data_IF_237637698953
#
_entry.id   IF_237637698953
#
_cell.length_a   1.000
_cell.length_b   1.000
_cell.length_c   1.000
_cell.angle_alpha   90.00
_cell.angle_beta   90.00
_cell.angle_gamma   90.00
#
_symmetry.space_group_name_H-M   'P 1'
#
loop_
_entity.id
_entity.type
_entity.pdbx_description
1 polymer ?
#
# COMPACT_ATOMS: atom_id res chain seq x y z
N UNK A 1 11.92 18.79 2.12
CA UNK A 1 11.51 18.54 3.11
C UNK A 1 10.32 18.00 3.32
N UNK A 2 10.77 16.65 4.06
CA UNK A 2 10.20 15.55 4.37
C UNK A 2 9.90 15.84 5.88
N UNK A 3 8.72 15.38 6.36
CA UNK A 3 7.70 16.21 7.77
C UNK A 3 8.84 15.38 8.55
N UNK A 4 9.32 16.27 9.46
CA UNK A 4 10.31 15.84 10.36
C UNK A 4 10.07 15.14 11.94
N UNK A 5 8.50 15.26 12.10
CA UNK A 5 8.18 14.30 12.97
C UNK A 5 7.01 12.63 11.87
N UNK A 6 7.28 11.44 12.42
CA UNK A 6 6.58 10.61 11.97
C UNK A 6 5.10 10.75 12.83
N UNK A 7 4.06 10.92 11.80
CA UNK A 7 2.64 10.43 12.39
C UNK A 7 2.27 9.77 13.36
N UNK A 8 2.01 10.26 14.44
CA UNK A 8 1.65 9.07 16.10
C UNK A 8 0.81 8.38 15.69
N UNK A 9 0.97 7.13 14.80
CA UNK A 9 0.03 6.07 14.98
C UNK A 9 -0.67 5.67 15.90
N UNK A 10 -0.91 6.35 17.30
CA UNK A 10 -1.82 5.57 17.59
C UNK A 10 -2.79 6.02 17.97
N UNK A 11 -3.35 4.25 17.19
CA UNK A 11 -4.70 3.49 17.34
C UNK A 11 -5.03 3.33 18.62
N UNK A 12 -5.46 4.22 18.99
CA UNK A 12 -5.85 3.90 20.67
C UNK A 12 -7.26 3.74 19.95
N UNK A 13 -7.26 2.17 19.78
CA UNK A 13 -8.64 1.67 19.65
C UNK A 13 -9.32 1.74 20.62
N UNK A 14 -10.00 2.44 21.19
CA UNK A 14 -10.60 2.52 22.57
C UNK A 14 -11.18 3.81 22.73
N UNK A 15 -12.66 2.95 21.96
CA UNK A 15 -14.06 4.21 22.21
C UNK A 15 -14.32 4.15 20.65
N UNK A 16 -15.89 3.73 20.02
CA UNK A 16 -16.11 4.42 18.55
C UNK A 16 -16.53 5.54 19.06
N UNK A 17 -15.24 6.84 18.32
CA UNK A 17 -15.68 7.65 17.84
C UNK A 17 -16.83 7.64 17.85
N UNK A 18 -18.05 8.85 18.30
CA UNK A 18 -18.96 9.28 18.38
C UNK A 18 -18.68 10.68 17.00
N UNK A 19 -20.23 10.72 15.95
CA UNK A 19 -20.23 11.31 15.14
C UNK A 19 -20.18 12.64 15.71
N UNK A 20 -19.46 13.73 15.02
CA UNK A 20 -18.75 14.94 15.15
C UNK A 20 -20.16 15.72 15.17
N UNK A 21 -21.48 15.51 14.26
CA UNK A 21 -21.84 16.46 13.70
C UNK A 21 -23.29 15.99 14.48
N UNK A 22 -24.16 14.94 14.70
CA UNK A 22 -24.97 14.42 15.26
C UNK A 22 -24.46 14.06 16.76
N UNK A 23 -23.42 13.37 16.82
CA UNK A 23 -23.27 12.58 18.77
C UNK A 23 -23.90 12.03 19.41
N UNK A 24 -25.08 10.86 18.22
CA UNK A 24 -26.01 9.52 18.51
C UNK A 24 -25.70 8.66 18.50
N UNK A 25 -25.10 8.27 16.65
CA UNK A 25 -24.24 7.42 16.09
C UNK A 25 -22.57 7.01 16.35
N UNK A 26 -22.25 6.12 16.09
CA UNK A 26 -20.54 5.45 16.07
C UNK A 26 -20.29 5.94 14.73
N UNK A 27 -19.06 6.87 14.50
CA UNK A 27 -18.31 7.43 13.05
C UNK A 27 -17.83 6.26 12.18
N UNK A 28 -18.55 5.83 11.64
CA UNK A 28 -17.98 4.76 10.37
C UNK A 28 -17.56 5.70 9.09
N UNK A 29 -17.66 7.24 9.10
CA UNK A 29 -17.09 7.92 7.92
C UNK A 29 -15.62 8.52 8.59
N UNK A 30 -14.85 8.48 7.55
CA UNK A 30 -13.24 9.75 8.07
C UNK A 30 -12.87 10.58 6.98
N UNK A 31 -13.83 11.73 7.21
CA UNK A 31 -13.30 12.74 6.20
C UNK A 31 -12.34 13.84 6.11
N UNK A 32 -11.67 13.91 5.02
CA UNK A 32 -10.35 15.01 5.04
C UNK A 32 -10.83 16.02 3.81
N UNK A 33 -10.36 17.20 4.61
CA UNK A 33 -10.77 18.40 4.35
C UNK A 33 -9.61 19.54 3.93
N UNK A 34 -9.04 19.32 2.65
CA UNK A 34 -8.06 20.72 2.45
C UNK A 34 -8.28 21.77 2.00
N UNK A 35 -8.32 22.52 2.81
CA UNK A 35 -8.80 24.31 2.60
C UNK A 35 -7.79 25.31 2.88
N UNK A 36 -6.76 25.47 1.68
CA UNK A 36 -5.94 26.44 1.91
C UNK A 36 -4.39 25.95 2.22
N UNK A 37 -4.76 24.84 2.20
CA UNK A 37 -3.20 23.60 2.80
C UNK A 37 -3.22 23.74 4.15
N UNK A 38 -4.27 24.02 4.65
CA UNK A 38 -4.70 23.05 5.86
C UNK A 38 -5.70 21.74 6.00
N UNK A 39 -5.07 20.90 6.46
CA UNK A 39 -6.04 19.59 6.52
C UNK A 39 -6.39 19.34 7.52
N UNK A 40 -8.27 19.25 7.55
CA UNK A 40 -8.71 18.79 8.61
C UNK A 40 -9.38 17.76 8.45
N UNK A 41 -9.51 17.33 9.35
CA UNK A 41 -9.73 15.68 9.72
C UNK A 41 -11.53 15.77 10.69
N UNK A 42 -12.31 14.75 9.81
CA UNK A 42 -13.60 14.97 10.47
C UNK A 42 -14.29 14.20 10.87
N UNK A 43 -14.55 13.02 11.84
CA UNK A 43 -15.36 11.74 12.19
C UNK A 43 -17.09 12.03 11.60
N UNK A 44 -17.54 11.47 11.22
CA UNK A 44 -18.85 10.94 11.08
C UNK A 44 -20.02 9.85 10.91
N UNK A 45 -21.21 9.80 10.99
CA UNK A 45 -21.82 8.33 10.61
C UNK A 45 -22.26 8.74 9.45
N UNK A 46 -22.94 7.69 8.66
CA UNK A 46 -23.12 7.41 7.51
C UNK A 46 -24.32 8.41 7.41
N UNK A 47 -25.39 8.93 7.50
CA UNK A 47 -25.99 9.75 7.71
C UNK A 47 -25.61 11.25 7.47
N UNK A 48 -25.02 11.10 8.66
CA UNK A 48 -24.01 12.68 8.18
C UNK A 48 -22.99 13.30 7.44
N UNK A 49 -22.65 11.85 6.90
CA UNK A 49 -21.44 12.00 6.17
C UNK A 49 -22.25 12.58 4.34
N UNK A 50 -23.66 11.63 4.59
CA UNK A 50 -24.61 12.00 3.12
C UNK A 50 -25.15 13.22 2.94
N UNK A 51 -25.56 14.01 3.96
CA UNK A 51 -25.69 15.76 3.88
C UNK A 51 -24.33 16.23 3.80
N UNK A 52 -23.31 16.18 4.21
CA UNK A 52 -22.13 16.95 3.88
C UNK A 52 -21.48 16.85 2.31
N UNK A 53 -21.84 15.70 1.70
CA UNK A 53 -21.64 15.29 0.40
C UNK A 53 -22.57 16.12 -0.41
N UNK A 54 -24.01 16.02 -0.26
CA UNK A 54 -24.97 16.92 -1.14
C UNK A 54 -25.08 18.52 -0.67
N UNK A 55 -24.30 18.75 0.13
CA UNK A 55 -23.60 20.34 0.27
C UNK A 55 -22.87 20.60 -0.44
N UNK A 56 -21.84 20.29 -0.32
CA UNK A 56 -20.14 20.09 -1.18
C UNK A 56 -20.26 20.13 -2.44
N UNK A 57 -20.10 21.51 -3.70
CA UNK A 57 -20.34 21.06 -4.49
C UNK A 57 -18.72 21.04 -4.46
N UNK A 58 -18.16 19.73 -4.93
CA UNK A 58 -16.95 19.13 -5.20
C UNK A 58 -16.25 18.83 -4.11
N UNK A 59 -17.02 17.91 -3.01
CA UNK A 59 -15.94 17.11 -2.29
C UNK A 59 -15.92 15.84 -3.11
N UNK A 60 -14.65 15.88 -3.63
CA UNK A 60 -13.89 14.89 -4.28
C UNK A 60 -14.12 13.41 -2.85
N UNK A 61 -15.11 13.42 -3.19
CA UNK A 61 -15.19 11.62 -2.67
C UNK A 61 -14.14 10.98 -3.19
N UNK A 62 -13.12 10.66 -2.35
CA UNK A 62 -11.75 10.49 -3.42
C UNK A 62 -12.33 9.19 -2.08
N UNK A 63 -13.11 7.98 -2.48
CA UNK A 63 -13.63 6.78 -2.69
C UNK A 63 -12.72 6.46 -4.35
N UNK A 64 -12.32 5.49 -4.31
CA UNK A 64 -12.02 4.55 -5.60
C UNK A 64 -13.15 4.16 -6.11
N UNK A 65 -13.88 5.06 -6.80
CA UNK A 65 -15.08 4.80 -7.67
C UNK A 65 -14.31 4.74 -8.47
N UNK A 66 -14.83 3.52 -9.67
CA UNK A 66 -14.64 2.98 -10.66
C UNK A 66 -14.98 3.68 -12.03
N UNK A 67 -14.24 3.58 -12.37
CA UNK A 67 -14.14 5.18 -13.73
C UNK A 67 -15.29 4.75 -14.67
N UNK A 68 -16.26 3.58 -14.36
CA UNK A 68 -17.30 3.44 -15.22
C UNK A 68 -18.40 4.38 -14.95
N UNK A 69 -18.40 4.43 -13.00
CA UNK A 69 -19.19 4.64 -12.31
C UNK A 69 -19.13 6.21 -12.25
N UNK A 70 -18.00 6.81 -13.11
CA UNK A 70 -17.82 8.40 -13.29
C UNK A 70 -18.53 8.89 -14.39
N UNK A 71 -18.93 7.97 -15.14
CA UNK A 71 -19.46 7.79 -16.49
C UNK A 71 -21.09 7.96 -16.44
N UNK A 72 -21.38 7.27 -15.25
CA UNK A 72 -23.08 7.74 -15.32
C UNK A 72 -23.41 9.18 -14.16
N UNK A 73 -22.25 9.95 -14.37
CA UNK A 73 -22.67 11.09 -13.16
C UNK A 73 -22.16 11.90 -14.35
N UNK A 74 -22.14 11.72 -15.70
CA UNK A 74 -21.89 12.87 -16.88
C UNK A 74 -22.85 12.69 -17.66
N UNK A 75 -24.29 13.37 -17.59
CA UNK A 75 -25.50 13.29 -18.38
C UNK A 75 -24.60 13.67 -20.15
N UNK A 76 -25.29 13.19 -21.07
CA UNK A 76 -24.80 13.51 -22.02
C UNK A 76 -24.79 14.93 -23.12
N UNK A 77 -23.58 15.62 -22.39
CA UNK A 77 -22.64 16.38 -23.20
C UNK A 77 -21.79 15.84 -24.98
N UNK A 78 -23.11 15.86 -25.73
CA UNK A 78 -22.54 15.64 -27.24
C UNK A 78 -21.30 16.01 -26.87
N UNK A 79 -19.87 15.81 -27.31
CA UNK A 79 -18.93 16.21 -28.35
C UNK A 79 -18.04 15.15 -28.96
N UNK A 80 -18.11 15.08 -30.16
CA UNK A 80 -17.39 13.57 -31.29
C UNK A 80 -15.55 14.23 -30.90
N UNK A 81 -15.09 13.34 -30.28
CA UNK A 81 -13.67 12.64 -30.94
C UNK A 81 -13.41 11.22 -31.03
N UNK A 82 -13.47 10.78 -31.95
CA UNK A 82 -13.58 9.58 -32.24
C UNK A 82 -12.10 9.49 -32.69
N UNK A 83 -11.40 9.14 -31.55
CA UNK A 83 -9.79 8.93 -31.98
C UNK A 83 -9.96 7.30 -32.00
N UNK A 84 -9.53 6.65 -32.76
CA UNK A 84 -9.47 5.04 -33.07
C UNK A 84 -8.25 4.95 -32.81
N UNK A 85 -8.29 5.00 -31.01
CA UNK A 85 -6.84 4.26 -30.78
C UNK A 85 -7.46 2.48 -30.90
N UNK A 86 -6.19 2.13 -31.75
CA UNK A 86 -6.11 0.07 -31.73
C UNK A 86 -6.37 0.08 -30.43
N UNK A 87 -6.92 -0.78 -30.52
CA UNK A 87 -7.13 -2.26 -29.65
C UNK A 87 -6.08 -3.48 -30.39
N UNK A 88 -4.98 -2.89 -30.27
CA UNK A 88 -3.61 -3.90 -29.50
C UNK A 88 -3.49 -4.74 -28.37
N UNK A 89 -4.06 -5.31 -27.91
CA UNK A 89 -4.08 -5.98 -26.61
C UNK A 89 -5.08 -6.33 -26.45
N UNK A 90 -5.10 -7.43 -25.51
CA UNK A 90 -5.96 -8.22 -24.20
C UNK A 90 -6.18 -7.17 -23.79
N UNK A 91 -6.99 -6.01 -23.50
CA UNK A 91 -7.21 -5.32 -22.22
C UNK A 91 -7.50 -6.17 -21.19
N UNK A 92 -6.80 -6.86 -20.38
CA UNK A 92 -6.50 -7.54 -19.12
C UNK A 92 -7.73 -6.75 -18.34
N UNK A 93 -9.03 -7.04 -17.63
CA UNK A 93 -9.81 -6.65 -16.86
C UNK A 93 -10.09 -7.46 -15.71
N UNK A 94 -10.35 -6.73 -14.33
CA UNK A 94 -10.93 -7.37 -13.45
C UNK A 94 -12.48 -7.91 -13.39
N UNK A 95 -12.76 -9.05 -13.40
CA UNK A 95 -14.20 -9.68 -13.23
C UNK A 95 -14.75 -8.91 -12.26
N UNK A 96 -14.52 -8.60 -10.85
CA UNK A 96 -15.08 -8.20 -9.87
C UNK A 96 -15.22 -6.54 -9.54
N UNK A 97 -14.43 -5.37 -10.08
CA UNK A 97 -14.50 -4.42 -10.14
C UNK A 97 -14.28 -3.71 -11.56
N UNK A 98 -14.16 -4.33 -12.41
CA UNK A 98 -14.36 -3.96 -14.14
C UNK A 98 -12.93 -2.86 -14.29
N UNK A 99 -12.05 -3.00 -13.33
CA UNK A 99 -10.82 -2.34 -13.43
C UNK A 99 -10.07 -2.38 -14.74
N UNK A 100 -9.59 -2.08 -15.56
CA UNK A 100 -8.41 -2.43 -16.55
C UNK A 100 -6.99 -1.89 -16.76
N UNK A 101 -6.78 -2.66 -17.47
CA UNK A 101 -5.07 -2.32 -17.23
C UNK A 101 -4.46 -1.21 -17.43
N UNK A 102 -5.74 -0.66 -18.41
CA UNK A 102 -5.00 0.65 -18.78
C UNK A 102 -5.53 1.68 -17.66
N UNK A 103 -6.50 1.44 -17.28
CA UNK A 103 -6.89 2.73 -15.79
C UNK A 103 -5.75 2.20 -14.91
N UNK A 104 -5.40 1.19 -14.68
CA UNK A 104 -3.95 1.10 -13.81
C UNK A 104 -2.69 1.88 -13.84
N UNK A 105 -2.75 1.73 -15.79
CA UNK A 105 -1.52 2.04 -16.00
C UNK A 105 -1.34 4.05 -15.75
N UNK A 106 -3.09 4.44 -16.05
CA UNK A 106 -2.90 5.81 -15.52
C UNK A 106 -2.87 6.16 -14.31
N UNK A 107 -3.91 5.59 -13.37
CA UNK A 107 -3.82 6.22 -11.99
C UNK A 107 -3.31 5.61 -11.24
N UNK A 108 -2.26 4.35 -11.75
CA UNK A 108 -1.46 3.62 -10.62
C UNK A 108 -2.35 2.78 -9.65
N UNK A 109 -3.64 2.95 -9.79
CA UNK A 109 -4.33 2.32 -8.48
C UNK A 109 -5.08 1.03 -8.73
N UNK A 110 -5.17 0.32 -7.75
CA UNK A 110 -6.30 -1.23 -7.71
C UNK A 110 -7.60 -0.78 -6.96
N UNK A 111 -8.30 -1.19 -7.68
CA UNK A 111 -9.97 -1.38 -7.59
C UNK A 111 -10.47 -2.33 -6.14
N UNK A 112 -10.00 -3.30 -6.29
CA UNK A 112 -10.41 -4.48 -5.23
C UNK A 112 -9.01 -5.53 -5.01
N UNK A 113 -9.13 -6.16 -4.37
CA UNK A 113 -8.14 -7.27 -3.63
C UNK A 113 -7.76 -8.07 -4.82
N UNK A 114 -8.77 -8.42 -5.74
CA UNK A 114 -9.05 -9.13 -6.77
C UNK A 114 -7.72 -8.90 -8.08
N UNK A 115 -7.56 -7.13 -7.95
CA UNK A 115 -6.80 -7.08 -8.72
C UNK A 115 -5.56 -7.33 -8.79
N UNK A 116 -4.95 -7.55 -7.71
CA UNK A 116 -3.42 -7.85 -7.45
C UNK A 116 -3.13 -8.88 -7.82
N UNK A 117 -3.99 -10.20 -8.39
CA UNK A 117 -4.11 -11.34 -8.78
C UNK A 117 -4.24 -11.34 -10.68
N UNK A 118 -5.39 -10.59 -10.69
CA UNK A 118 -5.74 -10.12 -12.23
C UNK A 118 -4.24 -9.55 -13.39
N UNK A 119 -3.16 -8.02 -12.37
CA UNK A 119 -2.62 -7.29 -12.24
C UNK A 119 -1.07 -8.05 -12.00
N UNK A 120 -0.67 -8.95 -11.67
CA UNK A 120 0.58 -9.61 -10.89
C UNK A 120 1.66 -9.57 -11.86
N UNK A 121 1.21 -9.84 -12.99
CA UNK A 121 2.93 -9.72 -13.91
C UNK A 121 3.01 -7.88 -14.06
N UNK A 122 2.29 -7.03 -14.13
CA UNK A 122 2.17 -5.65 -15.04
C UNK A 122 3.00 -5.53 -13.34
N UNK A 123 1.94 -5.43 -12.54
CA UNK A 123 2.60 -4.79 -10.53
C UNK A 123 4.21 -5.19 -10.47
N UNK A 124 4.22 -6.74 -10.60
CA UNK A 124 5.84 -6.94 -10.43
C UNK A 124 6.82 -6.56 -11.08
N UNK A 125 6.78 -6.58 -12.48
CA UNK A 125 7.87 -6.06 -13.32
C UNK A 125 7.46 -4.72 -13.03
N UNK A 126 6.60 -3.41 -12.99
CA UNK A 126 6.69 -2.24 -12.55
C UNK A 126 7.31 -1.93 -11.26
N UNK A 127 7.00 -2.51 -10.00
CA UNK A 127 7.74 -2.53 -9.42
C UNK A 127 9.08 -3.07 -9.38
N UNK A 128 9.75 -3.73 -9.40
CA UNK A 128 11.10 -4.36 -9.81
C UNK A 128 12.40 -3.16 -10.34
N UNK A 129 11.43 -2.54 -11.66
CA UNK A 129 12.25 -1.24 -12.02
C UNK A 129 12.59 -0.42 -11.13
N UNK A 130 12.21 -0.02 -9.75
CA UNK A 130 12.64 0.93 -9.25
C UNK A 130 12.72 0.83 -7.30
N UNK A 131 12.58 -0.76 -7.31
CA UNK A 131 13.04 -1.18 -6.05
C UNK A 131 14.10 -1.52 -5.69
N UNK A 132 14.74 -1.38 -4.73
CA UNK A 132 16.03 -2.28 -3.86
C UNK A 132 15.05 -3.10 -3.67
N UNK A 133 15.70 -4.74 -3.62
CA UNK A 133 15.39 -5.75 -2.94
C UNK A 133 13.75 -5.34 -1.95
N UNK A 134 12.78 -6.08 -1.53
CA UNK A 134 11.74 -5.81 -1.16
C UNK A 134 11.89 -7.05 -0.51
N UNK A 135 13.09 -7.16 0.72
CA UNK A 135 13.08 -7.46 1.84
C UNK A 135 13.26 -6.67 2.98
N UNK A 136 11.83 -6.61 3.61
CA UNK A 136 11.38 -5.75 4.44
C UNK A 136 12.85 -6.30 5.44
N UNK A 137 13.63 -5.43 6.26
CA UNK A 137 14.86 -5.50 7.26
C UNK A 137 13.93 -5.36 8.49
N UNK A 138 12.40 -4.84 8.43
CA UNK A 138 11.95 -4.61 9.68
C UNK A 138 12.65 -3.59 11.00
N UNK A 139 11.35 -3.21 11.65
CA UNK A 139 11.78 -2.13 12.70
C UNK A 139 11.91 -3.06 14.19
N UNK A 140 12.87 -3.19 14.54
CA UNK A 140 13.29 -4.07 15.87
C UNK A 140 13.13 -3.16 17.37
N UNK A 141 12.00 -4.05 18.05
CA UNK A 141 11.53 -3.07 19.38
C UNK A 141 13.36 -3.83 20.04
N UNK A 142 13.83 -2.13 20.72
CA UNK A 142 15.01 -2.05 21.55
C UNK A 142 15.43 -3.71 22.45
N UNK A 143 13.95 -4.40 22.36
CA UNK A 143 13.92 -5.10 23.61
C UNK A 143 12.35 -6.21 23.22
N UNK A 144 13.63 -6.82 22.07
CA UNK A 144 12.89 -8.26 21.64
C UNK A 144 13.61 -9.41 22.08
N UNK A 145 12.80 -10.54 21.93
CA UNK A 145 13.48 -11.99 22.54
C UNK A 145 15.00 -11.79 21.79
N UNK A 146 15.74 -12.96 22.16
CA UNK A 146 16.83 -12.12 21.45
C UNK A 146 17.30 -13.54 20.25
N UNK A 147 15.52 -14.64 19.96
CA UNK A 147 15.82 -15.14 18.61
C UNK A 147 15.46 -14.27 17.63
N UNK A 148 14.73 -12.97 17.64
CA UNK A 148 14.61 -12.13 16.83
C UNK A 148 15.80 -11.38 16.42
N UNK A 149 16.68 -11.18 17.18
CA UNK A 149 17.78 -10.49 17.13
C UNK A 149 18.93 -11.69 15.97
N UNK A 150 19.20 -13.10 16.37
CA UNK A 150 19.75 -14.11 15.96
C UNK A 150 18.98 -13.84 14.26
N UNK A 151 17.56 -14.29 13.78
CA UNK A 151 16.74 -14.41 12.97
C UNK A 151 17.21 -13.04 11.79
N UNK A 152 17.23 -11.79 12.63
CA UNK A 152 17.84 -10.89 11.89
C UNK A 152 19.35 -10.81 11.15
N UNK A 153 20.15 -11.34 11.94
CA UNK A 153 21.50 -11.64 11.37
C UNK A 153 21.48 -12.69 10.76
N UNK A 154 21.24 -13.66 10.81
CA UNK A 154 21.20 -14.84 9.75
C UNK A 154 20.51 -13.94 7.96
N UNK A 155 19.91 -13.16 8.57
CA UNK A 155 19.21 -12.40 7.01
C UNK A 155 20.34 -11.72 6.71
N UNK A 156 20.86 -11.37 7.30
CA UNK A 156 21.73 -9.99 7.07
C UNK A 156 23.23 -10.35 6.50
N UNK A 157 23.41 -11.87 6.99
CA UNK A 157 24.83 -12.79 6.89
C UNK A 157 24.28 -13.44 5.08
N UNK A 158 23.01 -13.84 4.96
CA UNK A 158 22.41 -14.45 3.64
C UNK A 158 22.60 -13.95 2.80
N UNK A 159 22.05 -12.25 3.04
CA UNK A 159 22.40 -11.04 1.94
C UNK A 159 23.86 -11.09 1.58
N UNK A 160 24.65 -10.47 2.51
CA UNK A 160 26.48 -10.44 2.83
C UNK A 160 26.92 -11.83 1.78
N UNK A 161 26.26 -12.81 1.94
CA UNK A 161 27.26 -13.86 1.55
C UNK A 161 26.24 -13.83 -0.17
N UNK A 162 25.47 -13.32 -0.80
CA UNK A 162 25.27 -12.87 -2.27
C UNK A 162 26.38 -12.50 -2.94
N UNK A 163 26.05 -11.28 -2.30
CA UNK A 163 26.94 -10.16 -2.67
C UNK A 163 28.18 -10.52 -2.79
N UNK A 164 28.71 -11.15 -1.56
CA UNK A 164 30.44 -11.59 -1.60
C UNK A 164 30.35 -12.31 -2.83
N UNK A 165 29.83 -13.35 -2.85
CA UNK A 165 29.67 -14.14 -4.12
C UNK A 165 29.45 -13.77 -5.63
N UNK A 166 28.62 -13.13 -5.77
CA UNK A 166 28.41 -11.81 -6.87
C UNK A 166 29.84 -11.30 -7.47
N UNK A 167 30.42 -10.38 -5.88
CA UNK A 167 32.06 -10.52 -6.40
C UNK A 167 33.09 -10.63 -6.27
N UNK A 168 32.92 -12.23 -6.36
CA UNK A 168 33.68 -13.09 -6.76
C UNK A 168 34.61 -13.24 -5.52
N UNK A 169 34.07 -12.57 -3.99
CA UNK A 169 35.42 -13.00 -3.15
C UNK A 169 34.88 -14.08 -2.39
N UNK A 170 35.21 -15.08 -2.98
CA UNK A 170 35.26 -16.35 -2.06
C UNK A 170 35.65 -16.63 -0.86
N UNK A 171 36.72 -16.55 -0.54
CA UNK A 171 37.31 -16.22 0.77
C UNK A 171 36.57 -15.90 1.86
N UNK A 172 36.13 -14.47 1.79
CA UNK A 172 35.20 -14.27 2.36
C UNK A 172 34.00 -14.45 2.61
N UNK A 173 33.19 -15.11 1.44
CA UNK A 173 31.98 -15.59 1.11
C UNK A 173 32.20 -16.79 2.11
N UNK A 174 33.00 -18.22 2.49
CA UNK A 174 33.03 -18.80 3.31
C UNK A 174 33.43 -18.71 4.41
N UNK A 175 33.95 -17.47 4.90
CA UNK A 175 33.63 -17.34 6.45
C UNK A 175 32.19 -16.54 6.72
N UNK A 176 31.71 -15.95 5.98
CA UNK A 176 30.03 -15.45 6.60
C UNK A 176 29.24 -17.26 5.81
N UNK A 177 29.23 -18.19 5.11
CA UNK A 177 28.87 -19.35 5.27
C UNK A 177 28.99 -19.91 6.48
N UNK A 178 30.46 -20.31 7.06
CA UNK A 178 30.81 -20.88 8.11
C UNK A 178 29.83 -19.87 9.39
N UNK A 179 29.58 -18.86 9.59
CA UNK A 179 29.09 -17.97 10.36
C UNK A 179 27.19 -18.34 10.27
N UNK A 180 26.91 -18.70 9.03
CA UNK A 180 25.56 -18.63 8.56
C UNK A 180 24.99 -20.18 9.36
N UNK A 181 26.30 -21.08 9.50
CA UNK A 181 25.78 -22.51 10.33
C UNK A 181 25.93 -22.70 11.76
N UNK A 182 26.83 -22.23 12.09
CA UNK A 182 27.29 -21.50 13.81
C UNK A 182 25.80 -21.05 14.36
N UNK A 183 25.24 -20.16 13.55
CA UNK A 183 24.11 -19.45 14.13
C UNK A 183 23.09 -19.78 13.66
N UNK A 184 22.73 -20.95 12.62
CA UNK A 184 21.68 -22.00 12.63
C UNK A 184 21.15 -22.90 13.67
N UNK A 185 22.57 -23.36 14.16
CA UNK A 185 22.36 -24.10 15.38
C UNK A 185 22.02 -23.71 16.12
N UNK A 186 22.53 -22.57 16.98
CA UNK A 186 21.77 -21.87 17.84
C UNK A 186 20.71 -21.57 17.98
N UNK A 187 20.17 -21.23 16.88
CA UNK A 187 18.50 -21.04 16.57
C UNK A 187 17.75 -22.16 16.85
N UNK A 188 18.17 -23.56 16.45
CA UNK A 188 17.56 -24.64 16.52
C UNK A 188 17.42 -25.31 18.16
N UNK A 189 19.02 -25.14 18.82
CA UNK A 189 18.93 -25.24 20.13
C UNK A 189 17.83 -24.65 21.08
N UNK A 190 17.68 -22.98 20.81
CA UNK A 190 16.56 -22.41 21.32
C UNK A 190 15.39 -22.71 21.38
N UNK A 191 15.03 -23.67 20.34
CA UNK A 191 13.40 -24.10 19.94
C UNK A 191 13.43 -25.04 20.74
N UNK A 192 14.30 -25.85 21.32
CA UNK A 192 13.58 -27.12 21.93
C UNK A 192 13.75 -26.78 23.25
#
# INVERSE_FOLDING_TARGET
MFAEESPDWRFEFNGSVACEMCGEEPATVHLLRVVDGAVSHTHLCTECAETVADEADGLAIVLAVPSVLRRLGKGPSESEAATTLRLEGEERFCAVCGTTLSDLKETGQLGCAKCYQVFQEYLTESLLQGAEPVEHLGKMPHRGPETDALRHEIMRLQRMLRELVACERFEEAAGVRDRLTELGERLAEDVE
#
